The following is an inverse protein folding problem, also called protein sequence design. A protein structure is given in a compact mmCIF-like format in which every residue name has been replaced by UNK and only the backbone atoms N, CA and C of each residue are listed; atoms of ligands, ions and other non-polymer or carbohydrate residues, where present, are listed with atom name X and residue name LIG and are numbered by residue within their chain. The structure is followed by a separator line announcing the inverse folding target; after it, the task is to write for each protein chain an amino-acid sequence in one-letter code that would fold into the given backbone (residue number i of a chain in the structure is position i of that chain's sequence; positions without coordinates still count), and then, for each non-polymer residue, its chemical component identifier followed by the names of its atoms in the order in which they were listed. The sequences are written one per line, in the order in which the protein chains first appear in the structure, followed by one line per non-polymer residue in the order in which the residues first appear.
data_IF_014463596802
#
_entry.id   IF_014463596802
#
_cell.length_a   1.000
_cell.length_b   1.000
_cell.length_c   1.000
_cell.angle_alpha   90.00
_cell.angle_beta   90.00
_cell.angle_gamma   90.00
#
_symmetry.space_group_name_H-M   'P 1'
#
loop_
_entity.id
_entity.type
_entity.pdbx_description
1 polymer ?
#
# COMPACT_ATOMS: atom_id res chain seq x y z
N UNK A 1 -41.86 55.77 3.15
CA UNK A 1 -42.10 54.67 3.75
C UNK A 1 -41.53 53.50 4.14
N UNK A 2 -40.99 53.07 5.06
CA UNK A 2 -40.03 51.56 4.88
C UNK A 2 -40.77 50.54 5.63
N UNK A 3 -40.99 49.49 4.86
CA UNK A 3 -41.52 48.14 4.93
C UNK A 3 -42.04 48.05 6.78
N UNK A 4 -42.98 47.26 6.67
CA UNK A 4 -43.61 47.29 8.00
C UNK A 4 -43.15 46.14 8.53
N UNK A 5 -42.30 46.49 9.93
CA UNK A 5 -41.44 45.68 10.90
C UNK A 5 -42.45 44.50 11.06
N UNK A 6 -41.60 43.33 10.93
CA UNK A 6 -42.44 41.67 11.32
C UNK A 6 -42.72 42.13 13.10
N UNK A 7 -44.48 41.58 13.27
CA UNK A 7 -45.06 41.10 14.68
C UNK A 7 -44.07 40.05 15.39
N UNK A 8 -43.76 40.53 16.43
CA UNK A 8 -43.17 39.82 16.93
C UNK A 8 -42.97 38.56 17.07
N UNK A 9 -44.34 37.95 17.25
CA UNK A 9 -44.71 36.67 17.49
C UNK A 9 -44.20 35.96 16.14
N UNK A 10 -43.97 36.58 15.11
CA UNK A 10 -43.71 35.45 14.15
C UNK A 10 -41.88 35.37 14.66
N UNK A 11 -41.25 36.83 14.46
CA UNK A 11 -39.63 36.50 14.91
C UNK A 11 -38.92 35.88 16.00
N UNK A 12 -39.55 35.00 16.65
CA UNK A 12 -38.94 34.24 17.50
C UNK A 12 -38.62 33.06 17.36
N UNK A 13 -39.29 32.27 16.64
CA UNK A 13 -39.23 30.93 16.02
C UNK A 13 -38.18 31.26 15.33
N UNK A 14 -37.67 31.79 14.50
CA UNK A 14 -37.15 32.03 13.63
C UNK A 14 -35.90 32.62 13.56
N UNK A 15 -35.22 33.55 14.75
CA UNK A 15 -34.06 33.82 15.00
C UNK A 15 -34.10 32.46 15.57
N UNK A 16 -34.43 31.98 16.62
CA UNK A 16 -33.83 30.97 17.19
C UNK A 16 -33.22 29.70 16.14
N UNK A 17 -34.01 29.35 14.83
CA UNK A 17 -33.72 28.42 14.05
C UNK A 17 -31.72 29.07 13.18
N UNK A 18 -31.89 30.57 13.26
CA UNK A 18 -30.70 31.38 12.16
C UNK A 18 -29.68 31.14 13.60
N UNK A 19 -29.93 31.55 14.35
CA UNK A 19 -29.46 31.18 15.74
C UNK A 19 -28.58 29.73 15.88
N UNK A 20 -29.46 28.72 15.68
CA UNK A 20 -29.03 27.40 15.92
C UNK A 20 -28.48 27.27 14.93
N UNK A 21 -28.15 27.42 13.46
CA UNK A 21 -27.35 27.17 12.57
C UNK A 21 -25.99 27.81 11.92
N UNK A 22 -26.07 28.81 13.11
CA UNK A 22 -24.96 29.51 13.05
C UNK A 22 -23.99 28.87 14.21
N UNK A 23 -24.91 28.77 15.41
CA UNK A 23 -23.94 28.19 16.81
C UNK A 23 -23.63 26.14 15.88
N UNK A 24 -24.42 25.76 15.80
CA UNK A 24 -23.93 24.66 15.07
C UNK A 24 -22.60 24.79 13.94
N UNK A 25 -22.69 25.88 13.31
CA UNK A 25 -21.40 25.59 12.40
C UNK A 25 -19.86 26.21 12.90
N UNK A 26 -20.41 26.90 13.96
CA UNK A 26 -19.11 27.76 14.87
C UNK A 26 -18.95 26.27 15.71
N UNK A 27 -19.62 25.35 16.35
CA UNK A 27 -19.34 24.57 17.03
C UNK A 27 -18.21 23.31 15.99
N UNK A 28 -19.15 23.09 15.26
CA UNK A 28 -18.25 22.28 13.71
C UNK A 28 -16.56 23.02 13.94
N UNK A 29 -16.64 24.32 13.43
CA UNK A 29 -15.23 24.67 12.99
C UNK A 29 -14.35 25.03 14.37
N UNK A 30 -15.29 25.22 15.62
CA UNK A 30 -14.26 24.79 16.29
C UNK A 30 -14.11 23.39 16.80
N UNK A 31 -14.74 22.46 17.01
CA UNK A 31 -14.42 21.03 17.40
C UNK A 31 -13.28 20.57 15.90
N UNK A 32 -13.33 21.05 14.88
CA UNK A 32 -12.56 20.51 13.51
C UNK A 32 -10.83 21.31 13.79
N UNK A 33 -11.06 22.52 14.29
CA UNK A 33 -9.66 23.84 15.09
C UNK A 33 -8.97 22.93 15.98
N UNK A 34 -9.78 22.48 16.98
CA UNK A 34 -9.25 21.73 18.22
C UNK A 34 -8.87 20.21 17.66
N UNK A 35 -9.33 19.77 17.14
CA UNK A 35 -8.74 18.55 16.47
C UNK A 35 -7.40 18.45 15.92
N UNK A 36 -7.28 19.77 15.03
CA UNK A 36 -5.99 20.11 14.21
C UNK A 36 -4.76 20.53 14.66
N UNK A 37 -5.79 21.10 16.09
CA UNK A 37 -4.27 21.56 17.25
C UNK A 37 -3.93 20.34 17.80
N UNK A 38 -4.77 19.68 18.67
CA UNK A 38 -4.76 17.91 19.11
C UNK A 38 -3.23 17.06 18.24
N UNK A 39 -3.87 16.97 16.38
CA UNK A 39 -2.90 16.91 16.30
C UNK A 39 -1.44 17.11 15.55
N UNK A 40 -1.77 18.48 15.62
CA UNK A 40 -0.31 18.82 15.76
C UNK A 40 0.51 18.84 16.63
N UNK A 41 0.29 19.00 18.51
CA UNK A 41 0.71 18.79 19.08
C UNK A 41 2.02 16.99 19.20
N UNK A 42 0.39 16.08 18.60
CA UNK A 42 0.93 14.97 18.84
C UNK A 42 2.18 14.62 18.06
N UNK A 43 2.52 15.51 17.06
CA UNK A 43 3.13 15.19 16.03
C UNK A 43 4.69 15.58 16.59
N UNK A 44 4.65 16.56 17.34
CA UNK A 44 6.09 17.16 18.09
C UNK A 44 6.87 17.75 16.86
N UNK A 45 6.54 17.92 15.96
CA UNK A 45 6.89 18.67 15.21
C UNK A 45 7.06 20.32 15.30
N UNK A 46 7.56 20.62 14.38
CA UNK A 46 8.28 22.54 13.92
C UNK A 46 7.03 23.07 12.92
N UNK A 47 6.93 24.36 13.61
CA UNK A 47 5.80 24.94 12.47
C UNK A 47 6.53 24.96 10.67
N UNK A 48 5.63 24.15 10.38
CA UNK A 48 6.02 23.83 8.78
C UNK A 48 4.92 23.61 8.24
N UNK A 49 4.80 24.32 7.28
CA UNK A 49 3.14 23.61 6.05
C UNK A 49 2.82 22.85 6.23
N UNK A 50 3.94 21.57 5.64
CA UNK A 50 3.93 19.83 5.31
C UNK A 50 3.54 19.23 6.93
N UNK A 51 3.66 20.02 7.99
CA UNK A 51 3.39 19.59 9.21
C UNK A 51 1.73 19.76 9.51
N UNK A 52 1.88 20.61 8.92
CA UNK A 52 0.38 20.78 9.49
C UNK A 52 -0.77 20.28 8.59
N UNK A 53 -0.31 20.15 7.19
CA UNK A 53 -1.05 19.26 6.32
C UNK A 53 -1.34 18.32 7.22
N UNK A 54 -0.09 17.00 7.38
CA UNK A 54 -0.09 15.79 8.12
C UNK A 54 -1.31 16.08 8.95
N UNK A 55 -0.70 16.81 9.89
CA UNK A 55 -1.77 17.17 11.21
C UNK A 55 -2.98 17.32 10.85
N UNK A 56 -3.36 17.95 10.16
CA UNK A 56 -4.77 17.77 9.24
C UNK A 56 -5.68 16.63 8.60
N UNK A 57 -4.36 16.14 8.08
CA UNK A 57 -4.74 14.87 7.32
C UNK A 57 -5.25 13.52 8.90
N UNK A 58 -3.94 13.86 9.36
CA UNK A 58 -4.61 12.86 11.04
C UNK A 58 -5.75 12.93 11.67
N UNK A 59 -6.14 14.31 11.98
CA UNK A 59 -7.36 15.23 11.92
C UNK A 59 -8.60 14.80 11.36
N UNK A 60 -8.77 15.21 10.14
CA UNK A 60 -9.61 14.32 9.23
C UNK A 60 -10.03 12.57 9.14
N UNK A 61 -8.74 12.34 8.84
CA UNK A 61 -9.31 10.93 9.00
C UNK A 61 -10.05 10.24 10.48
N UNK A 62 -9.41 10.61 11.57
CA UNK A 62 -10.44 9.91 12.77
C UNK A 62 -11.61 10.17 13.02
N UNK A 63 -11.80 11.68 12.00
CA UNK A 63 -13.24 11.87 12.50
C UNK A 63 -13.65 11.85 10.74
N UNK A 64 -13.44 11.61 9.65
CA UNK A 64 -13.75 11.12 8.56
C UNK A 64 -15.48 10.68 8.01
N UNK A 65 -15.78 9.66 8.85
CA UNK A 65 -17.17 9.36 9.32
C UNK A 65 -18.11 9.78 9.48
N UNK A 66 -18.08 10.54 10.94
CA UNK A 66 -18.77 11.12 11.21
C UNK A 66 -18.72 12.98 11.04
N UNK A 67 -18.04 13.65 10.74
CA UNK A 67 -17.89 15.16 10.00
C UNK A 67 -18.44 14.55 8.77
N UNK A 68 -17.98 13.86 7.96
CA UNK A 68 -19.05 13.74 6.75
C UNK A 68 -20.73 13.70 6.96
N UNK A 69 -20.93 13.07 7.17
CA UNK A 69 -22.59 12.57 8.00
C UNK A 69 -23.12 13.66 8.60
N UNK A 70 -22.38 14.51 9.27
CA UNK A 70 -22.60 16.05 9.78
C UNK A 70 -22.67 16.90 9.18
N UNK A 71 -21.77 16.86 8.37
CA UNK A 71 -22.04 18.19 7.33
C UNK A 71 -23.06 18.33 6.21
N UNK A 72 -23.26 16.75 5.66
CA UNK A 72 -24.40 16.71 4.63
C UNK A 72 -25.62 17.18 5.45
N UNK A 73 -25.89 17.00 6.79
CA UNK A 73 -26.95 16.85 7.45
C UNK A 73 -27.19 18.65 7.73
N UNK A 74 -26.23 19.11 8.70
CA UNK A 74 -25.92 20.89 8.53
C UNK A 74 -25.72 21.53 7.53
N UNK A 75 -25.22 21.13 5.79
CA UNK A 75 -25.16 21.84 4.88
C UNK A 75 -27.11 21.79 4.39
N UNK A 76 -27.31 20.26 4.17
CA UNK A 76 -28.91 20.28 3.39
C UNK A 76 -30.09 21.13 4.86
N UNK A 77 -29.92 20.74 6.15
CA UNK A 77 -30.82 22.00 6.97
C UNK A 77 -30.78 23.27 6.97
N UNK A 78 -29.36 24.02 6.76
CA UNK A 78 -29.09 25.35 6.79
C UNK A 78 -29.17 25.45 5.39
N UNK A 79 -29.08 24.65 4.10
CA UNK A 79 -29.77 25.51 2.77
C UNK A 79 -31.18 25.76 2.98
N UNK A 80 -31.80 24.70 3.08
CA UNK A 80 -33.47 24.67 3.73
C UNK A 80 -34.17 26.04 4.15
N UNK A 81 -32.93 26.33 5.87
CA UNK A 81 -33.50 27.17 6.48
C UNK A 81 -32.86 28.93 5.54
N UNK A 82 -32.03 28.83 4.84
CA UNK A 82 -31.51 30.25 4.23
C UNK A 82 -32.66 30.36 3.00
N UNK A 83 -33.15 29.13 2.24
CA UNK A 83 -34.31 29.39 1.12
C UNK A 83 -35.19 29.82 1.68
N UNK A 84 -35.85 29.47 3.22
CA UNK A 84 -37.11 29.73 3.66
C UNK A 84 -36.69 31.33 3.80
N UNK A 85 -35.71 31.53 4.68
CA UNK A 85 -35.68 33.20 4.60
C UNK A 85 -35.50 33.88 4.17
N UNK A 86 -35.03 33.61 2.59
CA UNK A 86 -34.73 34.13 0.97
C UNK A 86 -36.39 34.62 0.98
N UNK A 87 -36.61 33.53 0.81
CA UNK A 87 -38.21 33.58 0.52
C UNK A 87 -39.38 34.66 1.15
N UNK A 88 -39.37 34.88 2.49
CA UNK A 88 -40.09 35.67 2.90
C UNK A 88 -39.30 36.61 3.93
N UNK A 89 -38.46 37.88 3.09
CA UNK A 89 -37.90 39.02 3.68
C UNK A 89 -38.27 39.23 4.87
N UNK A 90 -39.53 39.83 4.36
CA UNK A 90 -39.78 40.60 5.69
C UNK A 90 -40.55 40.06 7.19
N UNK A 91 -40.29 38.88 7.28
CA UNK A 91 -40.43 38.01 8.49
C UNK A 91 -39.60 38.20 9.11
N UNK A 92 -38.33 37.67 8.36
CA UNK A 92 -37.14 37.30 9.32
C UNK A 92 -35.90 38.57 9.51
N UNK A 93 -35.41 38.72 10.27
CA UNK A 93 -34.35 39.71 10.63
C UNK A 93 -33.26 38.46 11.06
N UNK A 94 -31.87 38.44 10.10
CA UNK A 94 -31.02 37.75 10.73
C UNK A 94 -30.42 36.81 9.87
N UNK A 95 -30.31 37.07 8.10
CA UNK A 95 -30.17 36.46 7.18
C UNK A 95 -28.76 36.76 7.35
N UNK A 96 -27.65 37.79 7.20
CA UNK A 96 -26.58 38.11 7.11
C UNK A 96 -25.94 36.76 8.31
N UNK A 97 -26.26 36.57 9.31
CA UNK A 97 -25.42 35.60 10.30
C UNK A 97 -25.54 34.06 9.99
N UNK A 98 -26.97 34.04 9.60
CA UNK A 98 -27.00 32.77 9.13
C UNK A 98 -26.12 32.01 7.78
N UNK A 99 -25.94 33.37 6.84
CA UNK A 99 -24.94 33.13 5.88
C UNK A 99 -23.29 33.36 6.00
N UNK A 100 -22.74 33.78 7.23
CA UNK A 100 -21.70 33.68 7.77
C UNK A 100 -21.66 32.02 7.95
N UNK A 101 -22.50 31.61 9.12
CA UNK A 101 -22.13 30.29 9.38
C UNK A 101 -22.76 29.13 8.47
N UNK A 102 -23.79 29.33 7.61
CA UNK A 102 -23.16 28.59 6.00
C UNK A 102 -21.77 28.62 5.96
N UNK A 103 -21.62 29.42 5.25
CA UNK A 103 -20.17 29.82 5.20
C UNK A 103 -19.35 29.05 5.77
N UNK A 104 -18.95 29.17 6.71
CA UNK A 104 -17.95 28.82 7.62
C UNK A 104 -18.15 27.09 7.56
N UNK A 105 -19.34 26.32 7.46
CA UNK A 105 -19.84 25.16 7.16
C UNK A 105 -19.53 24.58 6.30
N UNK A 106 -19.60 25.03 4.83
CA UNK A 106 -19.16 24.85 3.75
C UNK A 106 -17.87 24.89 3.51
N UNK A 107 -17.10 25.94 4.20
CA UNK A 107 -15.74 26.10 3.86
C UNK A 107 -14.97 24.73 5.02
N UNK A 108 -15.67 24.18 5.89
CA UNK A 108 -15.02 23.31 6.51
C UNK A 108 -15.37 21.87 5.58
N UNK A 109 -16.34 21.62 5.51
CA UNK A 109 -16.60 20.94 4.62
C UNK A 109 -15.86 20.43 3.02
N UNK A 110 -15.88 21.46 2.43
CA UNK A 110 -14.84 21.77 1.03
C UNK A 110 -13.33 21.41 1.59
N UNK A 111 -12.71 21.76 2.68
CA UNK A 111 -11.71 21.62 3.16
C UNK A 111 -11.40 20.16 3.45
N UNK A 112 -12.38 19.44 4.26
CA UNK A 112 -12.49 18.20 4.57
C UNK A 112 -12.14 17.43 3.71
N UNK A 113 -13.32 17.55 2.44
CA UNK A 113 -13.34 16.77 1.37
C UNK A 113 -11.94 17.12 0.59
N UNK A 114 -11.17 17.93 0.34
CA UNK A 114 -10.18 18.21 -0.49
C UNK A 114 -9.00 17.69 0.02
N UNK A 115 -8.81 17.69 1.52
CA UNK A 115 -7.67 16.51 2.59
C UNK A 115 -8.40 15.07 1.90
N UNK A 116 -9.40 14.56 2.07
CA UNK A 116 -9.97 13.01 1.67
C UNK A 116 -9.10 12.59 0.31
N UNK A 117 -9.90 13.90 -0.46
CA UNK A 117 -9.49 13.23 -2.07
C UNK A 117 -8.31 13.22 -2.28
N UNK A 118 -6.98 14.06 -1.61
CA UNK A 118 -5.79 13.94 -2.07
C UNK A 118 -5.04 12.48 -1.29
N UNK A 119 -5.55 12.85 0.05
CA UNK A 119 -4.94 11.96 0.68
C UNK A 119 -5.03 9.88 0.78
N UNK A 120 -6.60 9.88 0.46
CA UNK A 120 -6.91 9.05 -0.02
C UNK A 120 -6.14 7.98 -1.13
N UNK A 121 -5.85 8.05 -2.22
CA UNK A 121 -5.12 7.75 -3.35
C UNK A 121 -3.08 7.27 -2.71
N UNK A 122 -3.02 8.39 -2.49
CA UNK A 122 -1.06 8.42 -1.99
C UNK A 122 -1.46 7.39 -0.51
N UNK A 123 -2.22 6.90 0.46
CA UNK A 123 -2.22 6.08 1.78
C UNK A 123 -2.43 4.40 0.91
N UNK A 124 -3.15 4.54 -0.25
CA UNK A 124 -3.63 3.14 -1.04
C UNK A 124 -2.22 3.05 -1.63
N UNK A 125 -1.45 4.22 -2.32
CA UNK A 125 -0.15 3.66 -2.96
C UNK A 125 0.83 3.44 -2.13
N UNK A 126 0.95 4.03 -0.66
CA UNK A 126 1.66 3.82 0.25
C UNK A 126 1.44 2.03 0.52
N UNK A 127 -0.19 1.78 1.17
CA UNK A 127 -0.21 0.36 1.68
C UNK A 127 0.32 -0.62 0.55
N UNK A 128 0.50 -0.12 -0.86
CA UNK A 128 0.17 -1.27 -1.91
C UNK A 128 2.34 -1.39 -1.75
N UNK A 129 2.85 -0.25 -1.68
CA UNK A 129 4.57 -0.54 -1.48
C UNK A 129 4.88 -1.32 -0.63
N UNK A 130 3.94 -0.60 0.85
CA UNK A 130 4.43 -1.75 2.03
C UNK A 130 4.55 -3.07 1.71
N UNK A 131 2.65 -3.46 1.09
CA UNK A 131 2.38 -4.99 0.86
C UNK A 131 3.33 -5.73 -0.06
N UNK A 132 3.57 -4.76 -1.03
CA UNK A 132 4.80 -5.21 -2.13
C UNK A 132 6.55 -5.54 -1.09
N UNK A 133 7.00 -4.47 -0.56
CA UNK A 133 7.84 -4.92 0.05
C UNK A 133 7.92 -5.87 0.91
N UNK A 134 6.69 -6.32 1.85
CA UNK A 134 6.63 -7.49 3.00
C UNK A 134 6.95 -8.73 1.27
N UNK A 135 6.60 -8.40 0.24
CA UNK A 135 6.30 -9.63 -0.08
C UNK A 135 8.22 -9.81 -0.69
N UNK A 136 8.83 -8.72 -0.99
CA UNK A 136 10.20 -8.78 -1.68
C UNK A 136 11.05 -9.33 -0.36
N UNK A 137 10.38 -8.75 0.82
CA UNK A 137 11.63 -9.50 1.99
C UNK A 137 11.31 -10.47 2.21
N UNK A 138 10.44 -11.39 1.70
CA UNK A 138 10.28 -12.93 2.46
C UNK A 138 10.97 -13.24 0.87
N UNK A 139 11.25 -13.22 -0.36
CA UNK A 139 11.88 -13.44 -1.28
C UNK A 139 13.45 -13.43 -1.17
N UNK A 140 13.87 -12.08 -0.75
CA UNK A 140 14.86 -12.52 -0.37
C UNK A 140 15.27 -13.06 0.98
N UNK A 141 14.48 -13.35 1.87
CA UNK A 141 14.57 -14.19 2.77
C UNK A 141 15.54 -15.70 2.40
N UNK A 142 14.36 -16.15 0.75
CA UNK A 142 14.48 -17.57 0.34
C UNK A 142 15.86 -17.48 -0.18
N UNK A 143 16.21 -16.64 -0.61
CA UNK A 143 17.45 -16.12 -1.66
C UNK A 143 18.43 -16.13 -1.06
N UNK A 144 18.58 -15.89 -0.07
CA UNK A 144 19.65 -15.41 1.00
C UNK A 144 20.19 -17.19 1.64
N UNK A 145 18.63 -17.93 1.94
CA UNK A 145 18.73 -19.01 2.54
C UNK A 145 19.24 -19.91 1.42
N UNK A 146 18.46 -20.45 0.30
CA UNK A 146 19.37 -20.72 -0.81
C UNK A 146 20.75 -20.72 -1.22
N UNK A 147 21.43 -19.32 -1.06
CA UNK A 147 22.68 -18.96 -1.46
C UNK A 147 23.36 -19.48 -0.37
N UNK A 148 23.44 -19.45 0.79
CA UNK A 148 23.74 -19.83 2.22
C UNK A 148 23.65 -21.01 2.22
N UNK A 149 22.91 -21.95 1.94
CA UNK A 149 22.91 -23.36 1.62
C UNK A 149 24.25 -24.06 1.08
N UNK A 150 23.92 -23.36 -0.22
CA UNK A 150 24.70 -23.56 -1.51
C UNK A 150 26.77 -23.12 -1.29
N UNK A 151 26.70 -22.19 -0.26
CA UNK A 151 27.87 -21.72 -0.01
C UNK A 151 28.75 -22.27 1.13
N UNK A 152 28.00 -23.43 1.85
CA UNK A 152 27.88 -24.31 2.92
C UNK A 152 28.24 -25.71 2.35
N UNK A 153 27.49 -26.39 1.08
CA UNK A 153 27.22 -27.71 1.06
C UNK A 153 27.83 -27.81 -0.81
N UNK A 154 27.87 -26.64 -1.34
CA UNK A 154 28.63 -26.79 -2.60
C UNK A 154 27.56 -26.93 -3.85
N UNK A 155 26.23 -27.51 -3.09
CA UNK A 155 25.06 -27.86 -3.91
C UNK A 155 24.18 -27.12 -3.90
N UNK A 156 23.08 -27.48 -4.46
CA UNK A 156 21.31 -26.98 -4.02
C UNK A 156 20.57 -27.96 -4.00
N UNK A 157 19.94 -28.07 -2.67
CA UNK A 157 18.89 -28.71 -2.58
C UNK A 157 17.96 -28.96 -3.71
N UNK A 158 17.51 -30.71 -3.58
CA UNK A 158 16.49 -30.89 -4.08
C UNK A 158 15.51 -30.82 -3.88
N UNK A 159 13.67 -30.69 -4.68
CA UNK A 159 12.64 -30.15 -4.38
C UNK A 159 12.07 -30.92 -3.67
N UNK A 160 12.35 -32.33 -2.48
CA UNK A 160 11.55 -32.77 -1.95
C UNK A 160 12.05 -32.91 -0.63
N UNK A 161 13.63 -32.43 -0.60
CA UNK A 161 14.14 -32.01 0.80
C UNK A 161 14.58 -30.96 0.87
N UNK A 162 13.96 -29.43 0.20
CA UNK A 162 14.23 -28.03 0.22
C UNK A 162 13.81 -28.02 1.58
N UNK A 163 12.64 -28.02 2.41
CA UNK A 163 12.57 -27.88 3.75
C UNK A 163 13.19 -27.85 4.40
N UNK A 164 13.60 -29.20 4.62
CA UNK A 164 14.42 -29.79 5.40
C UNK A 164 15.93 -29.14 5.67
N UNK A 165 16.45 -29.44 4.47
CA UNK A 165 17.86 -28.91 3.97
C UNK A 165 18.03 -27.76 4.31
N UNK A 166 17.02 -26.54 4.24
CA UNK A 166 17.12 -24.90 4.53
C UNK A 166 17.01 -24.72 6.05
N UNK A 167 16.50 -25.71 7.07
CA UNK A 167 16.27 -25.92 8.29
C UNK A 167 17.65 -25.81 9.04
N UNK A 168 18.67 -26.54 8.25
CA UNK A 168 19.81 -27.34 9.07
C UNK A 168 21.34 -25.52 9.17
N UNK A 169 20.50 -24.75 8.18
CA UNK A 169 21.28 -23.36 8.21
C UNK A 169 21.11 -22.56 9.59
N UNK A 170 21.68 -22.14 9.90
CA UNK A 170 22.08 -20.98 10.76
C UNK A 170 20.95 -19.78 10.67
N UNK A 171 20.32 -19.65 11.73
CA UNK A 171 18.86 -18.99 11.49
C UNK A 171 19.02 -17.84 13.18
N UNK A 172 19.80 -17.04 13.39
CA UNK A 172 20.07 -16.61 14.71
C UNK A 172 18.59 -15.52 14.40
N UNK A 173 18.11 -15.11 13.67
CA UNK A 173 17.42 -14.23 14.13
C UNK A 173 15.82 -15.19 13.66
N UNK A 174 15.42 -16.39 13.85
CA UNK A 174 14.17 -16.84 12.93
C UNK A 174 13.79 -16.79 11.86
N UNK A 175 14.27 -15.62 11.07
CA UNK A 175 13.99 -15.46 9.59
C UNK A 175 13.26 -16.38 8.63
N UNK A 176 14.72 -17.24 8.56
CA UNK A 176 14.63 -18.17 7.77
C UNK A 176 13.81 -19.24 7.94
N UNK A 177 13.41 -19.86 9.49
CA UNK A 177 11.98 -21.25 9.95
C UNK A 177 10.94 -20.12 9.48
N UNK A 178 10.49 -18.85 9.89
CA UNK A 178 9.77 -17.86 9.58
C UNK A 178 9.20 -18.03 8.21
N UNK A 179 9.78 -17.92 7.52
CA UNK A 179 9.23 -18.17 5.77
C UNK A 179 9.31 -19.41 5.53
N UNK A 180 9.91 -20.18 6.00
CA UNK A 180 10.06 -21.88 5.43
C UNK A 180 8.29 -22.47 5.73
N UNK A 181 7.42 -21.54 6.83
CA UNK A 181 6.15 -22.32 7.30
C UNK A 181 5.52 -21.77 5.82
N UNK A 182 5.57 -21.04 5.30
CA UNK A 182 4.99 -20.85 3.85
C UNK A 182 5.52 -20.79 2.92
N UNK A 183 6.28 -21.45 2.83
CA UNK A 183 6.54 -21.86 1.41
C UNK A 183 6.11 -22.88 0.76
N UNK A 184 5.55 -22.58 -0.83
CA UNK A 184 5.01 -23.68 -1.67
C UNK A 184 5.73 -24.42 -2.41
N UNK A 185 6.41 -25.37 -1.85
CA UNK A 185 7.62 -25.95 -2.95
C UNK A 185 6.88 -26.23 -4.67
N UNK A 186 6.04 -26.26 -4.73
CA UNK A 186 5.25 -26.58 -6.08
C UNK A 186 5.95 -26.05 -7.36
N UNK A 187 6.56 -24.39 -6.80
CA UNK A 187 6.83 -23.71 -7.74
C UNK A 187 8.62 -23.60 -8.03
N UNK A 188 8.94 -24.53 -7.28
CA UNK A 188 10.67 -25.03 -7.06
C UNK A 188 11.34 -25.49 -8.12
N UNK A 189 12.28 -25.44 -9.00
CA UNK A 189 13.08 -25.81 -9.96
C UNK A 189 14.38 -25.75 -10.11
N UNK A 190 14.69 -26.41 -9.25
CA UNK A 190 16.71 -26.94 -9.42
C UNK A 190 17.02 -27.20 -11.51
N UNK A 191 18.02 -26.22 -11.27
CA UNK A 191 19.27 -26.22 -12.61
C UNK A 191 20.14 -26.48 -12.80
N UNK A 192 20.83 -26.64 -14.04
CA UNK A 192 22.72 -26.59 -13.77
C UNK A 192 22.45 -26.48 -15.50
N UNK A 193 22.99 -25.24 -15.57
CA UNK A 193 23.85 -24.69 -16.78
C UNK A 193 25.50 -24.97 -17.04
N UNK A 194 25.74 -26.07 -17.35
CA UNK A 194 27.35 -26.51 -17.86
C UNK A 194 27.82 -25.51 -18.98
N UNK A 195 28.56 -24.69 -18.30
CA UNK A 195 29.31 -24.12 -19.63
C UNK A 195 30.64 -24.45 -20.02
N UNK A 196 30.18 -25.22 -20.90
CA UNK A 196 31.52 -25.57 -21.76
C UNK A 196 32.44 -25.10 -22.57
N UNK A 197 33.53 -24.87 -22.60
CA UNK A 197 34.48 -23.65 -23.44
C UNK A 197 34.11 -24.56 -24.84
N UNK A 198 33.61 -25.01 -25.36
CA UNK A 198 33.39 -25.52 -27.03
C UNK A 198 33.31 -24.31 -28.22
N UNK A 199 34.32 -23.88 -28.61
CA UNK A 199 34.89 -23.11 -30.00
C UNK A 199 33.86 -23.09 -30.74
N UNK A 200 32.88 -24.16 -31.01
CA UNK A 200 31.63 -23.79 -31.77
C UNK A 200 30.29 -23.66 -31.73
N UNK A 201 29.70 -22.90 -31.33
CA UNK A 201 28.79 -22.38 -32.12
C UNK A 201 27.02 -23.24 -31.46
N UNK A 202 27.05 -24.58 -31.18
CA UNK A 202 25.79 -25.08 -30.57
C UNK A 202 25.66 -25.59 -29.18
N UNK A 203 24.77 -25.17 -28.64
CA UNK A 203 24.47 -25.27 -27.39
C UNK A 203 24.37 -26.92 -27.22
N UNK A 204 24.83 -28.06 -26.55
CA UNK A 204 24.38 -29.47 -25.98
C UNK A 204 22.98 -29.81 -25.73
N UNK A 205 22.25 -30.05 -25.78
CA UNK A 205 21.09 -30.10 -25.37
C UNK A 205 21.87 -31.50 -23.99
N UNK A 206 21.41 -31.24 -22.64
CA UNK A 206 21.92 -31.81 -21.52
C UNK A 206 20.58 -33.18 -21.16
N UNK A 207 21.33 -34.65 -21.73
CA UNK A 207 20.98 -35.65 -21.88
C UNK A 207 20.55 -36.32 -20.03
N UNK A 208 19.44 -36.19 -19.43
CA UNK A 208 19.10 -37.71 -18.61
C UNK A 208 19.68 -37.73 -17.50
N UNK A 209 20.87 -37.95 -17.34
CA UNK A 209 21.60 -38.68 -16.53
C UNK A 209 22.41 -37.25 -15.73
N UNK A 210 22.94 -36.48 -16.51
CA UNK A 210 23.54 -35.61 -15.64
C UNK A 210 22.87 -34.65 -14.76
N UNK A 211 21.62 -34.55 -15.36
CA UNK A 211 20.72 -33.48 -14.44
C UNK A 211 20.30 -34.36 -13.29
N UNK A 212 20.24 -35.77 -13.52
CA UNK A 212 20.33 -36.63 -11.81
C UNK A 212 21.18 -36.43 -10.83
N UNK A 213 22.46 -36.43 -11.56
CA UNK A 213 23.37 -36.04 -10.58
C UNK A 213 24.08 -34.83 -10.22
N UNK A 214 23.07 -33.70 -10.49
CA UNK A 214 23.74 -32.22 -10.41
C UNK A 214 23.54 -32.67 -8.50
N UNK A 215 23.52 -33.21 -7.89
CA UNK A 215 23.21 -33.40 -6.11
C UNK A 215 24.40 -34.12 -5.77
N UNK A 216 25.38 -35.01 -6.46
CA UNK A 216 26.33 -35.58 -6.07
C UNK A 216 27.49 -35.40 -7.14
N UNK A 217 28.18 -34.16 -6.89
CA UNK A 217 30.08 -34.46 -6.85
C UNK A 217 30.27 -34.72 -8.73
N UNK A 218 30.19 -33.59 -9.65
CA UNK A 218 30.72 -33.58 -10.86
C UNK A 218 32.26 -35.00 -10.81
N UNK A 219 32.19 -35.92 -11.28
CA UNK A 219 32.84 -36.70 -12.05
C UNK A 219 33.73 -35.77 -12.79
N UNK A 220 35.15 -35.47 -12.54
CA UNK A 220 35.27 -34.78 -13.48
C UNK A 220 35.84 -34.84 -15.03
N UNK A 221 35.06 -34.56 -15.90
CA UNK A 221 35.19 -34.79 -16.98
C UNK A 221 35.91 -34.12 -17.62
N UNK A 222 37.33 -34.77 -18.10
CA UNK A 222 38.46 -34.51 -19.12
C UNK A 222 38.55 -33.40 -19.73
N UNK A 223 37.85 -32.88 -20.36
CA UNK A 223 37.01 -31.24 -20.88
C UNK A 223 37.03 -30.11 -20.00
N UNK A 224 37.63 -29.62 -19.24
CA UNK A 224 37.79 -27.89 -18.59
C UNK A 224 36.41 -27.35 -18.89
N UNK A 225 35.08 -28.02 -18.56
CA UNK A 225 33.81 -27.23 -18.38
C UNK A 225 33.34 -26.97 -17.20
N UNK A 226 33.50 -26.12 -16.90
CA UNK A 226 32.35 -24.83 -15.34
C UNK A 226 31.48 -25.20 -15.19
N UNK A 227 30.70 -26.49 -14.63
CA UNK A 227 29.13 -26.20 -14.85
C UNK A 227 28.57 -25.34 -13.28
N UNK A 228 28.00 -24.52 -13.69
CA UNK A 228 27.08 -23.38 -12.37
C UNK A 228 25.78 -24.27 -12.42
N UNK A 229 25.41 -24.22 -10.88
CA UNK A 229 24.33 -24.97 -10.13
C UNK A 229 23.41 -23.65 -10.27
N UNK A 230 22.41 -23.82 -10.94
CA UNK A 230 21.22 -22.52 -10.62
C UNK A 230 19.87 -23.21 -10.00
N UNK A 231 19.17 -22.13 -10.24
CA UNK A 231 17.57 -22.37 -9.47
C UNK A 231 16.62 -21.42 -9.95
N UNK A 232 15.56 -21.83 -10.19
CA UNK A 232 14.31 -20.94 -10.28
C UNK A 232 13.35 -21.57 -9.16
N UNK A 233 12.76 -20.25 -8.33
CA UNK A 233 12.07 -20.38 -7.07
C UNK A 233 10.69 -19.49 -7.64
N UNK A 234 9.60 -19.77 -7.79
CA UNK A 234 8.29 -19.04 -8.03
C UNK A 234 7.57 -19.12 -6.68
N UNK A 235 7.62 -17.74 -6.17
CA UNK A 235 6.61 -17.64 -5.33
C UNK A 235 5.18 -16.96 -5.49
N UNK A 236 4.39 -17.44 -5.16
CA UNK A 236 2.89 -17.17 -5.62
C UNK A 236 2.61 -15.65 -5.03
N UNK A 237 1.97 -14.51 -5.98
CA UNK A 237 1.42 -13.83 -5.85
C UNK A 237 0.85 -13.08 -4.38
N UNK A 238 -0.07 -12.15 -4.19
CA UNK A 238 -1.27 -11.77 -3.69
C UNK A 238 -2.60 -12.81 -3.44
N UNK A 239 -2.40 -12.88 -4.44
CA UNK A 239 -3.98 -14.38 -4.89
C UNK A 239 -3.41 -15.49 -4.08
N UNK A 240 -2.26 -16.03 -4.10
CA UNK A 240 -1.50 -17.33 -3.33
C UNK A 240 -1.63 -18.26 -4.55
N UNK A 241 -2.27 -17.63 -5.85
CA UNK A 241 -2.07 -19.08 -6.95
C UNK A 241 -1.16 -18.81 -7.37
N UNK A 242 -0.44 -20.27 -7.47
CA UNK A 242 1.03 -19.92 -8.68
C UNK A 242 0.60 -19.95 -10.22
N UNK A 243 1.61 -19.22 -10.93
CA UNK A 243 1.35 -19.27 -12.51
C UNK A 243 0.51 -18.08 -12.92
N UNK A 244 0.39 -17.13 -12.09
CA UNK A 244 -0.08 -15.59 -12.26
C UNK A 244 0.88 -14.61 -12.79
N UNK A 245 0.41 -13.70 -12.84
CA UNK A 245 1.34 -12.51 -13.57
C UNK A 245 1.85 -11.44 -12.46
N UNK A 246 1.68 -12.02 -10.88
CA UNK A 246 1.69 -10.90 -9.97
C UNK A 246 2.84 -11.92 -8.92
N UNK A 247 3.16 -13.30 -9.66
CA UNK A 247 4.36 -13.98 -9.46
C UNK A 247 6.06 -13.15 -9.08
N UNK A 248 6.29 -13.72 -8.41
CA UNK A 248 7.42 -12.99 -8.13
C UNK A 248 8.27 -14.58 -8.31
N UNK A 249 9.70 -14.34 -9.25
CA UNK A 249 10.55 -15.13 -9.64
C UNK A 249 11.68 -15.23 -9.09
N UNK A 250 12.62 -15.91 -7.93
CA UNK A 250 13.52 -16.14 -7.59
C UNK A 250 14.65 -16.92 -8.82
N UNK A 251 15.46 -16.15 -9.05
CA UNK A 251 16.66 -16.81 -10.09
C UNK A 251 18.36 -16.66 -9.97
N UNK A 252 18.54 -17.43 -9.32
CA UNK A 252 20.20 -17.43 -8.97
C UNK A 252 20.43 -16.13 -8.51
N UNK A 253 19.33 -16.18 -7.20
CA UNK A 253 19.96 -14.64 -6.41
C UNK A 253 19.00 -13.24 -6.73
N UNK A 254 18.50 -13.35 -7.91
CA UNK A 254 18.57 -11.75 -8.65
C UNK A 254 16.51 -12.36 -8.35
N UNK A 255 15.62 -11.72 -7.43
CA UNK A 255 14.28 -11.93 -7.51
C UNK A 255 13.91 -10.53 -8.45
N UNK A 256 13.25 -11.30 -8.91
CA UNK A 256 12.30 -10.55 -10.06
C UNK A 256 10.75 -10.90 -10.53
N UNK A 257 9.57 -9.75 -10.92
CA UNK A 257 8.61 -9.97 -11.59
C UNK A 257 8.37 -10.51 -12.50
N UNK A 258 7.48 -10.98 -12.98
CA UNK A 258 7.15 -11.88 -14.10
C UNK A 258 7.64 -11.09 -15.83
N UNK A 259 7.40 -10.23 -15.67
CA UNK A 259 7.74 -9.12 -16.86
C UNK A 259 9.15 -9.21 -17.56
N UNK A 260 9.75 -8.66 -15.60
CA UNK A 260 11.16 -8.76 -15.66
C UNK A 260 12.10 -9.71 -15.67
N UNK A 261 11.54 -11.02 -15.34
CA UNK A 261 11.91 -12.08 -15.85
C UNK A 261 12.02 -12.69 -17.63
N UNK A 262 10.92 -12.53 -18.11
CA UNK A 262 11.07 -12.45 -19.52
C UNK A 262 11.62 -11.65 -20.31
N UNK A 263 12.40 -10.42 -19.64
CA UNK A 263 12.89 -9.84 -20.18
C UNK A 263 13.92 -9.68 -20.13
N UNK A 264 14.71 -10.56 -18.76
CA UNK A 264 16.02 -11.29 -18.23
C UNK A 264 16.31 -12.45 -19.15
N UNK A 265 15.32 -13.01 -19.08
CA UNK A 265 15.17 -14.71 -19.84
C UNK A 265 15.56 -14.58 -21.27
N UNK A 266 15.24 -13.36 -22.26
CA UNK A 266 15.49 -13.15 -23.55
C UNK A 266 16.51 -12.84 -23.82
N UNK A 267 17.19 -11.75 -22.55
CA UNK A 267 18.20 -11.10 -22.62
C UNK A 267 19.55 -12.54 -22.56
N UNK A 268 19.20 -13.13 -22.22
CA UNK A 268 20.45 -14.58 -21.92
C UNK A 268 20.16 -15.30 -22.93
N UNK A 269 19.24 -15.39 -24.01
CA UNK A 269 18.87 -16.30 -24.61
C UNK A 269 18.22 -17.32 -23.90
N UNK A 270 17.30 -17.65 -23.08
CA UNK A 270 16.58 -18.53 -22.05
C UNK A 270 14.90 -19.35 -22.84
N UNK A 271 14.79 -18.04 -23.34
CA UNK A 271 13.51 -17.54 -23.57
C UNK A 271 13.33 -17.64 -25.72
N UNK A 272 12.92 -17.81 -26.39
CA UNK A 272 12.90 -17.59 -27.35
C UNK A 272 12.20 -16.57 -28.22
#
# INVERSE_FOLDING_TARGET
MGPPLAKAEHELPSFGRAAAVFVIGLAMFSAFTGLLIAAFLENKSALGFWNIVTAGEVAAWRVKWEVVFASIVVLWSGAQIIRSISQNPSRFIGLLPARIGFAGTLMVAVLVATLIGITVPERLRQRQVAHNAGHYSQAYTYSRALLTYRELHGFIPDKDDLVSELKTLPDPDGSIAAALQNLDMSGYQPGTVVASASNKGKPMPLRGEVIRKASMSVPVVEHGGISFTNYELRLPGEDKILNNDDDLIISDGLVMTIPEYQSYAKSRGRLP
#
